data_IF_865107345792
#
_entry.id   IF_865107345792
#
_cell.length_a   1.000
_cell.length_b   1.000
_cell.length_c   1.000
_cell.angle_alpha   90.00
_cell.angle_beta   90.00
_cell.angle_gamma   90.00
#
_symmetry.space_group_name_H-M   'P 1'
#
loop_
_entity.id
_entity.type
_entity.pdbx_description
1 polymer ?
#
# COMPACT_ATOMS: atom_id res chain seq x y z
N UNK A 1 15.52 11.94 18.24
CA UNK A 1 15.02 11.23 19.47
C UNK A 1 13.38 10.57 18.87
N UNK A 2 12.87 11.33 18.73
CA UNK A 2 11.65 11.18 17.95
C UNK A 2 11.14 9.90 16.81
N UNK A 3 12.17 10.60 15.54
CA UNK A 3 12.67 10.02 14.34
C UNK A 3 12.52 8.40 14.30
N UNK A 4 13.87 8.51 15.73
CA UNK A 4 14.44 6.98 15.58
C UNK A 4 13.30 6.00 15.82
N UNK A 5 12.50 6.40 17.15
CA UNK A 5 11.46 5.88 17.98
C UNK A 5 10.06 5.26 16.46
N UNK A 6 9.57 6.19 15.70
CA UNK A 6 8.74 6.35 14.61
C UNK A 6 9.47 5.13 13.49
N UNK A 7 10.67 5.02 13.25
CA UNK A 7 11.16 4.31 12.37
C UNK A 7 11.40 3.01 13.31
N UNK A 8 11.58 2.84 14.38
CA UNK A 8 11.42 2.04 15.28
C UNK A 8 9.45 0.81 14.98
N UNK A 9 9.04 1.89 15.71
CA UNK A 9 7.37 1.34 15.44
C UNK A 9 7.07 0.92 13.87
N UNK A 10 7.42 1.96 12.88
CA UNK A 10 7.44 1.17 11.74
C UNK A 10 7.52 -0.25 11.63
N UNK A 11 8.99 -0.32 11.78
CA UNK A 11 9.69 -1.95 11.08
C UNK A 11 8.73 -2.63 12.47
N UNK A 12 8.64 -2.81 13.33
CA UNK A 12 7.98 -3.46 14.00
C UNK A 12 6.34 -3.89 13.11
N UNK A 13 5.83 -3.05 13.21
CA UNK A 13 4.34 -2.65 12.39
C UNK A 13 4.58 -3.44 11.37
N UNK A 14 5.55 -3.50 10.11
CA UNK A 14 5.52 -4.51 9.26
C UNK A 14 6.12 -5.62 9.23
N UNK A 15 7.17 -5.76 10.40
CA UNK A 15 7.61 -7.40 10.57
C UNK A 15 6.27 -8.20 11.19
N UNK A 16 5.25 -7.30 12.04
CA UNK A 16 4.35 -8.04 12.66
C UNK A 16 3.32 -8.25 11.46
N UNK A 17 2.85 -7.71 10.59
CA UNK A 17 2.02 -7.65 9.55
C UNK A 17 2.14 -8.44 8.64
N UNK A 18 3.36 -9.53 8.51
CA UNK A 18 3.67 -10.54 7.72
C UNK A 18 3.22 -10.87 6.43
N UNK A 19 3.05 -9.35 5.61
CA UNK A 19 2.51 -9.27 4.61
C UNK A 19 3.99 -9.70 3.69
N UNK A 20 3.85 -10.24 2.31
CA UNK A 20 4.57 -10.95 1.78
C UNK A 20 5.55 -9.68 0.87
N UNK A 21 6.82 -10.39 1.14
CA UNK A 21 7.83 -9.33 -0.20
C UNK A 21 7.49 -7.73 0.28
N UNK A 22 8.43 -6.99 0.88
CA UNK A 22 8.12 -5.24 0.94
C UNK A 22 8.46 -4.38 -0.55
N UNK A 23 6.83 -4.39 -1.04
CA UNK A 23 7.12 -4.14 -2.23
C UNK A 23 6.43 -2.35 -2.02
N UNK A 24 6.81 -1.54 -3.24
CA UNK A 24 6.64 -0.21 -3.29
C UNK A 24 5.70 -0.11 -4.54
N UNK A 25 5.16 1.06 -4.64
CA UNK A 25 3.90 1.72 -5.66
C UNK A 25 4.85 2.04 -6.67
N UNK A 26 6.18 2.48 -6.99
CA UNK A 26 7.02 2.75 -8.03
C UNK A 26 7.42 1.57 -8.14
N UNK A 27 7.71 0.32 -7.79
CA UNK A 27 7.80 -1.36 -8.21
C UNK A 27 6.27 -1.73 -8.96
N UNK A 28 5.55 -1.26 -9.02
CA UNK A 28 4.16 -1.82 -9.74
C UNK A 28 4.72 -1.34 -10.96
N UNK A 29 4.20 -1.95 -11.99
CA UNK A 29 3.74 -2.19 -13.56
C UNK A 29 2.49 -1.49 -13.98
N UNK A 30 2.60 -0.82 -13.95
CA UNK A 30 0.47 0.03 -13.98
C UNK A 30 0.16 -0.44 -15.57
N UNK A 31 1.15 -1.02 -16.63
CA UNK A 31 1.05 -1.37 -17.91
C UNK A 31 0.75 -2.91 -17.85
N UNK A 32 0.92 -3.39 -16.71
CA UNK A 32 -0.44 -4.82 -16.89
C UNK A 32 -1.58 -4.38 -16.37
N UNK A 33 -2.19 -3.84 -16.23
CA UNK A 33 -3.33 -3.35 -15.83
C UNK A 33 -3.83 -2.53 -16.53
N UNK A 34 -4.15 -1.80 -17.45
CA UNK A 34 -3.74 -0.20 -18.48
C UNK A 34 -5.70 0.01 -17.79
N UNK A 35 -6.36 -0.75 -17.15
CA UNK A 35 -8.01 -0.10 -16.75
C UNK A 35 -8.20 0.20 -15.28
N UNK A 36 -6.76 -0.15 -14.75
CA UNK A 36 -6.31 0.35 -13.37
C UNK A 36 -5.96 1.79 -13.56
N UNK A 37 -6.65 2.72 -13.34
CA UNK A 37 -6.16 4.27 -12.78
C UNK A 37 -4.92 4.35 -12.23
N UNK A 38 -3.80 4.89 -12.33
CA UNK A 38 -2.52 5.23 -11.44
C UNK A 38 -3.13 6.04 -10.47
N UNK A 39 -3.96 7.08 -10.63
CA UNK A 39 -4.46 8.28 -9.95
C UNK A 39 -5.28 7.99 -8.88
N UNK A 40 -5.72 6.73 -8.61
CA UNK A 40 -6.79 6.33 -8.01
C UNK A 40 -5.84 5.90 -6.57
N UNK A 41 -4.99 4.83 -7.33
CA UNK A 41 -3.99 4.32 -6.60
C UNK A 41 -3.54 5.03 -5.70
N UNK A 42 -2.68 6.38 -6.27
CA UNK A 42 -1.88 7.38 -5.69
C UNK A 42 -2.91 7.93 -4.28
N UNK A 43 -4.29 8.10 -5.18
CA UNK A 43 -5.20 8.94 -4.16
C UNK A 43 -5.19 8.19 -2.38
N UNK A 44 -5.39 6.90 -2.92
CA UNK A 44 -5.07 5.43 -1.84
C UNK A 44 -4.23 5.60 -0.78
N UNK A 45 -2.84 5.85 -1.40
CA UNK A 45 -1.43 6.13 -0.86
C UNK A 45 -1.68 7.46 -0.45
N UNK A 46 -1.82 8.29 -0.31
CA UNK A 46 -2.22 9.40 0.88
C UNK A 46 -2.65 8.71 2.19
N UNK A 47 -3.87 7.60 2.29
CA UNK A 47 -4.16 7.04 3.40
C UNK A 47 -5.70 8.12 4.13
N UNK A 48 -6.09 9.58 3.09
CA UNK A 48 -7.09 10.49 3.59
C UNK A 48 -7.77 9.39 3.82
N UNK A 49 -8.53 7.95 3.38
CA UNK A 49 -9.71 7.21 3.61
C UNK A 49 -9.45 6.97 4.81
N UNK A 50 -8.40 6.92 5.95
CA UNK A 50 -8.60 6.77 7.17
C UNK A 50 -9.32 8.00 7.53
N UNK A 51 -8.45 9.33 7.92
CA UNK A 51 -8.88 10.29 7.87
C UNK A 51 -10.45 10.45 7.73
N UNK A 52 -10.64 10.07 6.54
CA UNK A 52 -12.44 10.27 6.90
C UNK A 52 -12.94 9.23 6.94
N UNK A 53 -13.05 7.91 7.72
CA UNK A 53 -13.01 6.44 8.22
C UNK A 53 -14.31 5.73 7.57
N UNK A 54 -13.19 5.94 6.57
CA UNK A 54 -14.11 5.12 5.24
C UNK A 54 -13.31 3.60 4.79
N UNK A 55 -13.47 2.79 4.03
CA UNK A 55 -13.05 1.22 3.55
C UNK A 55 -12.51 1.35 2.50
N UNK A 56 -11.19 1.00 2.33
CA UNK A 56 -10.51 0.45 0.95
C UNK A 56 -10.72 -0.73 0.62
N UNK A 57 -11.53 -1.16 -0.34
CA UNK A 57 -11.02 -2.82 -1.29
C UNK A 57 -10.68 -2.59 -2.24
N UNK A 58 -9.58 -3.93 -2.74
CA UNK A 58 -9.16 -4.14 -3.78
C UNK A 58 -10.19 -5.35 -4.24
N UNK A 59 -10.31 -4.83 -5.99
CA UNK A 59 -11.61 -6.09 -6.41
C UNK A 59 -10.99 -5.81 -7.68
N UNK A 60 -10.93 -7.30 -8.38
CA UNK A 60 -10.74 -8.04 -9.48
C UNK A 60 -9.95 -9.37 -9.51
N UNK A 61 -9.93 -9.95 -10.85
CA UNK A 61 -9.28 -11.20 -10.82
C UNK A 61 -8.23 -11.46 -10.30
N UNK A 62 -8.09 -12.63 -9.84
CA UNK A 62 -6.41 -12.97 -9.41
C UNK A 62 -5.53 -12.74 -10.26
N UNK A 63 -4.28 -12.12 -9.77
CA UNK A 63 -3.51 -12.22 -11.10
C UNK A 63 -3.00 -10.94 -11.33
N UNK A 64 -3.85 -9.52 -10.95
CA UNK A 64 -4.06 -7.98 -11.02
C UNK A 64 -2.97 -7.48 -10.67
N UNK A 65 -2.74 -7.35 -9.55
CA UNK A 65 -1.83 -7.29 -8.67
C UNK A 65 -2.20 -6.26 -7.56
N UNK A 66 -3.32 -6.68 -7.16
CA UNK A 66 -3.89 -6.40 -6.04
C UNK A 66 -2.74 -6.39 -4.55
N UNK A 67 -2.24 -7.91 -4.58
CA UNK A 67 -1.28 -7.95 -2.62
C UNK A 67 -0.76 -6.95 -3.42
N UNK A 68 0.31 -6.83 -4.46
CA UNK A 68 1.03 -5.89 -4.99
C UNK A 68 0.77 -4.48 -3.91
N UNK A 69 -0.26 -3.97 -4.59
CA UNK A 69 -0.51 -2.69 -4.16
C UNK A 69 -1.00 -2.57 -2.51
N UNK A 70 -1.52 -3.35 -2.49
CA UNK A 70 -1.90 -3.58 -0.58
C UNK A 70 -0.51 -3.83 0.39
N UNK A 71 0.49 -4.19 -0.20
CA UNK A 71 1.56 -4.05 0.58
C UNK A 71 2.35 -2.62 0.69
N UNK A 72 2.46 -2.06 -0.94
CA UNK A 72 3.07 -0.95 -1.32
C UNK A 72 2.26 0.07 -0.48
N UNK A 73 1.36 -0.05 0.02
CA UNK A 73 -0.08 1.63 0.23
C UNK A 73 0.67 1.16 2.09
N UNK A 74 0.71 -0.32 2.44
CA UNK A 74 1.28 -0.54 4.15
C UNK A 74 2.80 -0.11 4.04
N UNK A 75 3.57 0.05 2.94
CA UNK A 75 4.72 0.61 3.21
C UNK A 75 4.84 1.51 2.97
N UNK A 76 3.75 2.46 2.50
CA UNK A 76 3.87 3.88 2.61
C UNK A 76 3.64 4.37 3.61
N UNK A 77 2.91 3.91 4.86
CA UNK A 77 2.09 4.20 5.34
C UNK A 77 3.31 4.64 7.06
#
# INVERSE_FOLDING_TARGET
ELAVRDDRRFRQGLRLSRLPHHKTLDEYDFSFQPDLDPRKVKDLATLSFIEANANAALLGPPGVGKTHIAVALAVAA
#
